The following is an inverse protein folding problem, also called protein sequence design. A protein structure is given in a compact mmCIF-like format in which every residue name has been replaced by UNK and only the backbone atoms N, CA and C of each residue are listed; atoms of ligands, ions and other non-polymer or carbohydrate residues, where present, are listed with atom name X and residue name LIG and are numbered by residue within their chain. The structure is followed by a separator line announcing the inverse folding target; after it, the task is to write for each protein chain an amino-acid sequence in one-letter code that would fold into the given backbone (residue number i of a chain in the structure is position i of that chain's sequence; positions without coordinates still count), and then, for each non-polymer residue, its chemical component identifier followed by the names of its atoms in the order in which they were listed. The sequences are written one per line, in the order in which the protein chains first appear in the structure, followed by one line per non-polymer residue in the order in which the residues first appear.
data_IF_755442233200
#
_entry.id   IF_755442233200
#
_cell.length_a   1.000
_cell.length_b   1.000
_cell.length_c   1.000
_cell.angle_alpha   90.00
_cell.angle_beta   90.00
_cell.angle_gamma   90.00
#
_symmetry.space_group_name_H-M   'P 1'
#
loop_
_entity.id
_entity.type
_entity.pdbx_description
1 polymer ?
#
# COMPACT_ATOMS: atom_id res chain seq x y z
N UNK A 1 62.52 94.70 16.88
CA UNK A 1 62.70 94.22 15.69
C UNK A 1 63.36 93.05 15.35
N UNK A 2 62.32 91.66 15.53
CA UNK A 2 63.06 90.49 15.44
C UNK A 2 61.71 89.67 16.06
N UNK A 3 60.24 89.55 15.41
CA UNK A 3 59.33 88.68 15.70
C UNK A 3 58.69 88.09 14.35
N UNK A 4 58.52 89.29 13.49
CA UNK A 4 57.82 88.99 12.67
C UNK A 4 58.11 87.28 11.46
N UNK A 5 59.27 87.56 11.15
CA UNK A 5 59.61 86.65 10.07
C UNK A 5 59.29 85.00 10.48
N UNK A 6 59.92 85.02 12.15
CA UNK A 6 59.22 83.68 12.37
C UNK A 6 57.95 83.12 12.36
N UNK A 7 57.33 84.00 12.53
CA UNK A 7 55.97 83.79 12.49
C UNK A 7 55.57 83.01 11.05
N UNK A 8 56.02 83.46 10.08
CA UNK A 8 55.83 83.70 8.41
C UNK A 8 55.95 82.17 8.16
N UNK A 9 57.14 81.88 8.94
CA UNK A 9 58.64 80.55 8.62
C UNK A 9 57.45 79.33 9.96
N UNK A 10 56.37 79.83 11.00
CA UNK A 10 56.06 78.41 11.18
C UNK A 10 54.60 78.57 10.56
N UNK A 11 54.16 79.68 9.92
CA UNK A 11 52.50 79.31 9.33
C UNK A 11 52.53 78.62 8.37
N UNK A 12 53.73 78.90 7.13
CA UNK A 12 54.43 77.81 6.02
C UNK A 12 54.98 76.32 5.93
N UNK A 13 55.35 76.29 6.92
CA UNK A 13 55.28 74.90 7.84
C UNK A 13 54.46 74.10 8.02
N UNK A 14 53.36 74.82 9.03
CA UNK A 14 52.25 74.11 8.99
C UNK A 14 51.43 73.91 8.64
N UNK A 15 51.35 74.77 7.32
CA UNK A 15 50.47 74.67 6.30
C UNK A 15 50.82 73.44 5.20
N UNK A 16 52.31 73.08 5.36
CA UNK A 16 53.15 72.26 4.69
C UNK A 16 52.28 70.52 5.06
N UNK A 17 52.71 70.69 6.61
CA UNK A 17 52.42 69.61 7.01
C UNK A 17 50.76 69.29 6.77
N UNK A 18 49.75 70.44 7.03
CA UNK A 18 48.33 70.27 6.59
C UNK A 18 48.20 69.91 5.19
N UNK A 19 48.62 70.48 4.27
CA UNK A 19 48.89 69.86 2.84
C UNK A 19 48.57 68.33 2.58
N UNK A 20 50.09 68.03 3.92
CA UNK A 20 50.75 66.97 3.83
C UNK A 20 49.40 65.68 4.04
N UNK A 21 48.74 65.84 5.23
CA UNK A 21 48.43 65.37 5.70
C UNK A 21 46.63 65.25 4.82
N UNK A 22 46.23 66.24 4.41
CA UNK A 22 45.27 66.45 3.19
C UNK A 22 45.66 65.50 2.55
N UNK A 23 45.94 65.85 1.69
CA UNK A 23 46.67 64.97 0.24
C UNK A 23 46.47 63.55 1.06
N UNK A 24 47.34 62.65 1.66
CA UNK A 24 47.18 61.48 2.51
C UNK A 24 45.65 60.58 2.36
N UNK A 25 44.97 62.18 3.35
CA UNK A 25 43.70 61.55 2.97
C UNK A 25 42.57 61.40 2.15
N UNK A 26 43.19 62.51 1.41
CA UNK A 26 42.46 62.52 -0.25
C UNK A 26 42.91 61.03 -0.76
N UNK A 27 43.99 60.61 -0.64
CA UNK A 27 44.52 59.75 -1.36
C UNK A 27 43.80 58.36 -0.43
N UNK A 28 44.24 58.27 0.44
CA UNK A 28 42.81 57.30 1.21
C UNK A 28 41.26 56.72 0.70
N UNK A 29 40.52 57.95 0.53
CA UNK A 29 39.57 58.15 0.18
C UNK A 29 38.96 58.19 -1.25
N UNK A 30 40.49 58.53 -2.26
CA UNK A 30 40.05 57.85 -3.67
C UNK A 30 40.57 56.21 -3.76
N UNK A 31 41.58 56.18 -3.48
CA UNK A 31 41.48 54.60 -3.35
C UNK A 31 40.22 53.59 -2.50
N UNK A 32 39.50 54.05 -1.79
CA UNK A 32 38.43 54.04 -1.06
C UNK A 32 37.20 53.61 -2.32
N UNK A 33 37.10 54.52 -2.60
CA UNK A 33 36.09 54.57 -3.51
C UNK A 33 36.57 53.93 -4.97
N UNK A 34 37.54 54.08 -5.27
CA UNK A 34 37.93 53.01 -6.43
C UNK A 34 37.55 51.52 -5.94
N UNK A 35 38.39 51.12 -5.39
CA UNK A 35 37.88 50.05 -4.57
C UNK A 35 36.29 49.64 -4.12
N UNK A 36 35.80 50.59 -4.04
CA UNK A 36 33.88 50.49 -3.94
C UNK A 36 33.77 50.35 -5.19
N UNK A 37 33.81 51.01 -6.23
CA UNK A 37 33.06 51.04 -7.85
C UNK A 37 34.02 49.85 -8.36
N UNK A 38 35.17 49.33 -8.33
CA UNK A 38 35.45 48.34 -8.50
C UNK A 38 34.25 46.75 -7.80
N UNK A 39 33.97 46.91 -6.97
CA UNK A 39 33.05 45.89 -6.08
C UNK A 39 31.87 45.95 -6.72
N UNK A 40 31.33 47.02 -6.88
CA UNK A 40 30.07 47.40 -7.87
C UNK A 40 30.18 47.21 -8.62
N UNK A 41 30.72 47.03 -9.84
CA UNK A 41 31.08 46.46 -11.31
C UNK A 41 31.39 44.93 -11.31
N UNK A 42 31.48 44.33 -10.34
CA UNK A 42 32.13 43.00 -10.44
C UNK A 42 30.88 42.41 -10.12
N UNK A 43 29.91 43.04 -8.59
CA UNK A 43 28.43 42.09 -8.48
C UNK A 43 27.71 42.51 -9.31
N UNK A 44 27.61 43.93 -9.89
CA UNK A 44 26.62 43.71 -11.07
C UNK A 44 26.91 43.07 -12.12
N UNK A 45 27.91 42.59 -12.42
CA UNK A 45 28.63 41.20 -13.62
C UNK A 45 27.99 40.04 -12.82
N UNK A 46 28.04 39.54 -12.05
CA UNK A 46 27.31 38.44 -10.98
C UNK A 46 25.97 38.88 -10.99
N UNK A 47 25.40 39.60 -10.83
CA UNK A 47 24.05 39.56 -10.49
C UNK A 47 23.51 39.81 -12.28
N UNK A 48 24.00 40.10 -13.20
CA UNK A 48 23.74 39.92 -14.58
C UNK A 48 23.82 38.36 -15.02
N UNK A 49 24.73 37.77 -14.60
CA UNK A 49 24.61 36.42 -15.49
C UNK A 49 23.71 35.47 -14.38
N UNK A 50 23.60 35.76 -12.83
CA UNK A 50 22.86 34.66 -12.46
C UNK A 50 21.45 34.82 -12.96
N UNK A 51 21.09 36.09 -12.91
CA UNK A 51 19.64 36.62 -13.62
C UNK A 51 19.84 35.65 -15.16
N UNK A 52 20.52 35.67 -15.91
CA UNK A 52 21.05 34.89 -17.28
C UNK A 52 20.81 33.43 -17.04
N UNK A 53 21.12 33.02 -15.73
CA UNK A 53 21.26 31.71 -15.92
C UNK A 53 19.89 31.08 -15.64
N UNK A 54 18.40 31.93 -14.38
CA UNK A 54 17.86 31.92 -13.92
C UNK A 54 16.49 31.89 -15.25
N UNK A 55 16.35 32.88 -15.94
CA UNK A 55 15.90 32.92 -17.74
C UNK A 55 16.24 32.04 -18.09
N UNK A 56 17.34 30.88 -18.79
CA UNK A 56 17.38 29.63 -19.23
C UNK A 56 16.77 28.83 -18.71
N UNK A 57 17.27 28.83 -17.27
CA UNK A 57 16.75 27.91 -16.74
C UNK A 57 14.97 27.91 -16.67
N UNK A 58 14.45 28.93 -16.17
CA UNK A 58 12.84 29.32 -16.26
C UNK A 58 12.62 28.81 -18.24
N UNK A 59 12.91 29.33 -18.90
CA UNK A 59 12.61 28.64 -20.09
C UNK A 59 12.50 27.37 -20.91
N UNK A 60 14.12 26.49 -19.96
CA UNK A 60 13.77 25.44 -20.42
C UNK A 60 12.55 24.52 -19.51
N UNK A 61 12.14 25.25 -18.64
CA UNK A 61 11.17 24.26 -17.82
C UNK A 61 9.65 24.54 -18.17
N UNK A 62 9.62 25.88 -18.86
CA UNK A 62 8.40 26.15 -19.47
C UNK A 62 7.99 25.39 -20.79
N UNK A 63 9.27 25.35 -21.60
CA UNK A 63 9.34 24.46 -22.97
C UNK A 63 9.14 22.89 -22.53
N UNK A 64 9.52 22.21 -21.37
CA UNK A 64 9.70 20.68 -21.05
C UNK A 64 8.12 20.94 -20.36
N UNK A 65 7.51 21.59 -19.41
CA UNK A 65 6.12 21.63 -19.44
C UNK A 65 5.15 21.96 -20.65
N UNK A 66 5.49 22.59 -21.53
CA UNK A 66 4.66 22.49 -22.55
C UNK A 66 4.64 21.17 -23.80
N UNK A 67 5.65 20.91 -23.72
CA UNK A 67 6.01 19.03 -24.03
C UNK A 67 5.36 18.08 -23.71
N UNK A 68 5.33 18.21 -22.21
CA UNK A 68 4.74 17.01 -21.08
C UNK A 68 3.37 17.46 -21.34
N UNK A 69 2.72 18.68 -21.93
CA UNK A 69 1.15 19.06 -21.45
C UNK A 69 0.77 18.51 -23.03
N UNK A 70 1.57 18.36 -24.56
CA UNK A 70 1.23 17.81 -25.39
C UNK A 70 1.64 16.60 -25.45
N UNK A 71 2.08 15.89 -25.30
CA UNK A 71 2.18 14.44 -24.84
C UNK A 71 1.06 13.92 -23.83
N UNK A 72 0.48 14.66 -23.01
CA UNK A 72 -0.57 14.14 -22.23
C UNK A 72 -1.87 14.58 -22.95
N UNK A 73 -1.86 15.26 -23.67
CA UNK A 73 -3.23 15.45 -24.91
C UNK A 73 -3.05 14.77 -26.12
N UNK A 74 -2.06 14.12 -26.76
CA UNK A 74 -1.95 13.35 -27.58
C UNK A 74 -2.26 11.33 -26.52
N UNK A 75 -2.52 11.43 -25.24
CA UNK A 75 -3.02 10.29 -24.61
C UNK A 75 -4.35 10.98 -24.31
N UNK A 76 -5.44 10.40 -24.76
CA UNK A 76 -6.30 10.86 -24.03
C UNK A 76 -7.28 9.61 -23.09
N UNK A 77 -7.62 9.91 -21.44
CA UNK A 77 -7.65 9.74 -21.02
C UNK A 77 -6.80 9.41 -19.70
N UNK A 78 -5.84 9.26 -20.33
CA UNK A 78 -4.74 8.71 -19.30
C UNK A 78 -4.22 9.58 -17.77
N UNK A 79 -4.77 10.38 -17.49
CA UNK A 79 -5.01 11.23 -15.45
C UNK A 79 -6.01 10.14 -14.78
N UNK A 80 -6.92 10.05 -16.51
CA UNK A 80 -8.35 9.35 -15.46
C UNK A 80 -7.75 7.58 -15.40
N UNK A 81 -7.14 7.35 -16.13
CA UNK A 81 -6.70 5.79 -16.01
C UNK A 81 -5.54 5.86 -15.09
N UNK A 82 -4.57 6.51 -14.53
CA UNK A 82 -3.89 6.53 -13.68
C UNK A 82 -4.76 7.24 -12.17
N UNK A 83 -5.57 7.73 -12.31
CA UNK A 83 -5.94 7.68 -10.92
C UNK A 83 -7.32 6.08 -10.77
N UNK A 84 -7.56 5.65 -11.64
CA UNK A 84 -8.35 4.60 -11.39
C UNK A 84 -7.16 3.02 -11.08
N UNK A 85 -5.96 3.57 -11.72
CA UNK A 85 -4.92 2.30 -11.44
C UNK A 85 -4.54 2.45 -9.92
N UNK A 86 -4.24 3.37 -9.22
CA UNK A 86 -3.79 4.18 -8.00
C UNK A 86 -5.46 3.33 -7.24
N UNK A 87 -6.63 3.63 -7.51
CA UNK A 87 -7.83 3.35 -6.76
C UNK A 87 -7.85 1.93 -6.74
N UNK A 88 -7.85 1.19 -7.52
CA UNK A 88 -7.30 -0.28 -7.68
C UNK A 88 -6.39 -0.88 -6.94
N UNK A 89 -5.04 -0.45 -6.86
CA UNK A 89 -3.83 -0.72 -6.13
C UNK A 89 -4.57 -0.76 -4.78
N UNK A 90 -5.23 0.75 -4.47
CA UNK A 90 -5.78 0.89 -2.91
C UNK A 90 -6.49 -0.14 -2.30
N UNK A 91 -7.75 -0.50 -3.14
CA UNK A 91 -8.80 -1.02 -2.83
C UNK A 91 -8.65 -2.94 -2.83
N UNK A 92 -7.27 -2.79 -3.40
CA UNK A 92 -6.39 -4.33 -3.32
C UNK A 92 -5.76 -4.48 -2.40
N UNK A 93 -4.97 -4.01 -1.81
CA UNK A 93 -4.58 -3.47 0.02
C UNK A 93 -5.25 -3.20 0.60
N UNK A 94 -6.23 -2.90 0.59
CA UNK A 94 -7.34 -2.68 1.91
C UNK A 94 -8.26 -3.90 1.87
N UNK A 95 -8.77 -4.48 0.56
CA UNK A 95 -9.37 -5.74 0.29
C UNK A 95 -8.45 -7.20 1.27
N UNK A 96 -6.96 -7.31 0.70
CA UNK A 96 -5.85 -7.83 1.66
C UNK A 96 -5.71 -7.80 3.01
N UNK A 97 -6.07 -6.63 3.63
CA UNK A 97 -6.33 -6.46 4.68
C UNK A 97 -7.69 -6.74 5.75
N UNK A 98 -8.23 -6.48 4.84
CA UNK A 98 -9.70 -6.82 6.04
C UNK A 98 -9.93 -8.56 5.63
N UNK A 99 -9.60 -9.48 4.46
CA UNK A 99 -9.21 -10.48 4.40
C UNK A 99 -8.14 -11.16 5.76
N UNK A 100 -7.05 -10.61 5.74
CA UNK A 100 -6.23 -10.70 7.14
C UNK A 100 -6.45 -10.67 8.21
N UNK A 101 -7.73 -9.61 8.48
CA UNK A 101 -8.61 -9.38 9.79
C UNK A 101 -9.46 -10.21 10.17
N UNK A 102 -10.52 -10.74 8.69
CA UNK A 102 -11.06 -11.54 8.96
C UNK A 102 -10.56 -12.80 9.34
N UNK A 103 -9.60 -13.28 8.45
CA UNK A 103 -8.94 -14.55 9.29
C UNK A 103 -8.41 -14.64 10.37
N UNK A 104 -7.90 -13.29 11.06
CA UNK A 104 -7.69 -13.51 12.82
C UNK A 104 -8.33 -13.55 13.73
N UNK A 105 -9.81 -13.08 13.04
CA UNK A 105 -10.92 -13.06 14.05
C UNK A 105 -11.25 -14.52 14.09
N UNK A 106 -11.46 -15.36 12.45
CA UNK A 106 -11.79 -16.51 12.44
C UNK A 106 -10.93 -17.59 13.17
N UNK A 107 -9.63 -16.76 13.39
CA UNK A 107 -8.70 -17.65 14.46
C UNK A 107 -8.38 -16.95 15.92
N UNK A 108 -9.52 -16.64 16.65
CA UNK A 108 -9.86 -16.64 17.79
C UNK A 108 -10.42 -18.25 17.61
N UNK A 109 -9.59 -19.04 18.73
CA UNK A 109 -9.84 -20.59 18.57
C UNK A 109 -11.32 -20.93 18.87
N UNK A 110 -12.08 -21.41 18.04
CA UNK A 110 -13.30 -21.84 18.19
C UNK A 110 -13.65 -22.63 19.81
N UNK A 111 -14.22 -22.07 20.57
CA UNK A 111 -14.89 -23.01 21.75
C UNK A 111 -14.29 -24.32 20.85
N UNK A 112 -13.67 -24.98 21.34
CA UNK A 112 -13.57 -26.85 20.63
C UNK A 112 -14.81 -27.53 21.16
N UNK A 113 -15.63 -26.93 19.79
CA UNK A 113 -16.61 -28.13 19.83
C UNK A 113 -16.59 -29.28 19.43
N UNK A 114 -16.24 -29.98 19.92
CA UNK A 114 -16.54 -31.11 19.83
C UNK A 114 -18.04 -31.35 19.16
N UNK A 115 -17.74 -31.62 17.75
CA UNK A 115 -19.32 -32.42 17.29
C UNK A 115 -19.08 -33.85 17.20
N UNK A 116 -20.35 -34.07 17.93
CA UNK A 116 -20.86 -35.34 18.01
C UNK A 116 -21.35 -35.97 16.47
N UNK A 117 -21.06 -36.66 16.01
CA UNK A 117 -21.41 -37.28 14.78
C UNK A 117 -21.68 -38.26 14.53
N UNK A 118 -22.25 -38.91 15.51
CA UNK A 118 -23.14 -39.91 15.61
C UNK A 118 -24.13 -40.06 14.87
N UNK A 119 -24.34 -40.79 14.62
CA UNK A 119 -26.08 -40.92 13.79
C UNK A 119 -26.74 -39.49 12.67
N UNK A 120 -25.79 -38.57 12.93
CA UNK A 120 -25.86 -37.19 12.14
C UNK A 120 -25.50 -37.79 10.44
N UNK A 121 -25.75 -36.93 9.56
CA UNK A 121 -25.71 -37.05 8.46
C UNK A 121 -24.58 -35.38 8.39
N UNK A 122 -23.58 -35.54 7.87
CA UNK A 122 -22.41 -34.42 7.22
C UNK A 122 -22.19 -34.13 5.80
N UNK A 123 -22.34 -32.68 5.45
CA UNK A 123 -21.94 -32.65 4.11
C UNK A 123 -20.97 -32.16 4.37
N UNK A 124 -19.94 -32.99 3.27
CA UNK A 124 -18.67 -32.18 3.13
C UNK A 124 -19.02 -31.47 1.47
N UNK A 125 -18.40 -30.48 1.02
CA UNK A 125 -18.36 -29.51 -0.10
C UNK A 125 -17.17 -29.65 -0.26
N UNK A 126 -16.69 -30.27 -1.41
CA UNK A 126 -15.00 -29.55 -1.51
C UNK A 126 -14.95 -30.65 -3.00
N UNK A 127 -13.89 -30.16 -3.78
CA UNK A 127 -13.54 -30.75 -5.00
C UNK A 127 -12.70 -31.99 -4.87
N UNK A 128 -13.42 -33.00 -5.71
CA UNK A 128 -12.31 -34.11 -5.64
C UNK A 128 -11.38 -33.87 -6.67
N UNK A 129 -11.52 -33.13 -8.20
CA UNK A 129 -10.99 -33.01 -8.99
C UNK A 129 -10.14 -31.56 -8.93
N UNK A 130 -8.50 -31.60 -8.68
CA UNK A 130 -8.08 -30.31 -9.02
C UNK A 130 -7.07 -31.36 -9.81
N UNK A 131 -6.64 -30.99 -10.86
CA UNK A 131 -5.80 -31.32 -12.37
C UNK A 131 -4.28 -31.31 -12.20
N UNK A 132 -3.91 -31.34 -10.70
CA UNK A 132 -2.78 -31.26 -10.01
C UNK A 132 -1.99 -32.77 -9.39
N UNK A 133 -1.35 -33.17 -10.36
CA UNK A 133 -1.57 -34.73 -9.80
C UNK A 133 -0.72 -34.79 -8.41
N UNK A 134 -1.59 -35.11 -7.32
CA UNK A 134 -0.73 -35.90 -6.38
C UNK A 134 -0.94 -35.81 -4.96
N UNK A 135 -1.88 -35.00 -4.45
CA UNK A 135 -2.31 -34.43 -3.19
C UNK A 135 -3.68 -34.06 -3.06
N UNK A 136 -4.71 -33.79 -3.46
CA UNK A 136 -6.02 -33.51 -3.84
C UNK A 136 -7.02 -33.93 -3.61
N UNK A 137 -7.19 -35.39 -4.04
CA UNK A 137 -7.95 -36.75 -4.00
C UNK A 137 -8.01 -37.53 -2.51
N UNK A 138 -6.80 -36.76 -1.51
CA UNK A 138 -6.78 -37.36 -0.14
C UNK A 138 -7.70 -37.18 0.78
N UNK A 139 -8.07 -35.43 0.24
CA UNK A 139 -9.21 -35.02 1.66
C UNK A 139 -10.18 -35.44 1.49
N UNK A 140 -11.14 -35.56 0.45
CA UNK A 140 -12.63 -36.09 1.27
C UNK A 140 -12.88 -37.12 1.62
N UNK A 141 -11.89 -38.52 0.76
CA UNK A 141 -11.44 -40.20 0.98
C UNK A 141 -11.27 -39.87 2.96
N UNK A 142 -10.21 -38.94 3.18
CA UNK A 142 -10.27 -38.83 4.76
C UNK A 142 -11.24 -38.39 5.10
N UNK A 143 -11.69 -37.22 4.93
CA UNK A 143 -13.50 -37.22 5.33
C UNK A 143 -14.57 -37.27 5.99
N UNK A 144 -14.86 -38.82 4.57
CA UNK A 144 -15.58 -39.42 4.66
C UNK A 144 -15.15 -40.97 5.81
N UNK A 145 -13.79 -41.48 5.67
CA UNK A 145 -13.19 -42.54 6.54
C UNK A 145 -13.48 -41.73 7.88
N UNK A 146 -13.56 -40.83 8.86
CA UNK A 146 -13.57 -40.30 9.70
C UNK A 146 -14.64 -40.10 10.26
N UNK A 147 -15.78 -39.89 9.65
CA UNK A 147 -17.04 -39.61 9.63
C UNK A 147 -17.78 -40.58 10.04
N UNK A 148 -17.96 -41.71 9.13
CA UNK A 148 -18.07 -42.78 9.10
C UNK A 148 -17.56 -43.55 10.07
N UNK A 149 -16.10 -43.61 10.11
CA UNK A 149 -15.90 -44.51 11.85
C UNK A 149 -16.42 -43.69 13.08
N UNK A 150 -16.67 -42.88 12.75
CA UNK A 150 -17.21 -41.85 14.17
C UNK A 150 -18.70 -42.23 14.13
N UNK A 151 -19.12 -42.85 13.04
CA UNK A 151 -20.38 -43.27 12.93
C UNK A 151 -21.48 -42.38 12.10
N UNK A 152 -21.21 -41.58 11.92
CA UNK A 152 -21.96 -40.65 10.91
C UNK A 152 -22.25 -41.22 9.33
N UNK A 153 -22.82 -40.26 9.18
CA UNK A 153 -23.45 -40.82 7.21
C UNK A 153 -22.66 -39.54 6.44
N UNK A 154 -21.71 -39.54 5.82
CA UNK A 154 -20.75 -38.90 4.80
C UNK A 154 -21.78 -38.47 3.68
N UNK A 155 -21.95 -37.64 3.49
CA UNK A 155 -22.99 -36.78 2.20
C UNK A 155 -21.87 -36.10 1.26
N UNK A 156 -21.60 -35.80 0.06
CA UNK A 156 -20.94 -35.09 -0.69
C UNK A 156 -21.30 -34.33 -2.05
N UNK A 157 -20.61 -33.24 -1.91
CA UNK A 157 -20.73 -32.39 -2.91
C UNK A 157 -19.42 -31.61 -3.44
N UNK A 158 -19.52 -31.86 -5.03
CA UNK A 158 -18.03 -31.29 -5.57
C UNK A 158 -17.84 -29.68 -5.34
N UNK A 159 -19.01 -28.93 -5.11
CA UNK A 159 -18.35 -26.98 -5.11
C UNK A 159 -18.66 -26.85 -6.15
N UNK A 160 -18.94 -27.59 -7.28
CA UNK A 160 -19.06 -26.95 -8.71
C UNK A 160 -20.06 -26.30 -9.04
N UNK A 161 -20.55 -25.41 -10.16
CA UNK A 161 -21.65 -24.88 -10.54
C UNK A 161 -22.36 -25.74 -11.76
N UNK A 162 -22.48 -26.50 -11.83
CA UNK A 162 -22.63 -27.48 -14.07
C UNK A 162 -24.28 -27.83 -13.59
N UNK A 163 -24.69 -26.43 -13.73
CA UNK A 163 -26.16 -26.35 -13.76
C UNK A 163 -27.25 -26.31 -12.68
N UNK A 164 -28.80 -26.09 -13.02
CA UNK A 164 -29.43 -25.82 -12.00
C UNK A 164 -29.68 -27.44 -11.37
N UNK A 165 -29.31 -28.19 -11.74
CA UNK A 165 -29.50 -29.65 -11.44
C UNK A 165 -28.39 -30.10 -9.90
N UNK A 166 -27.34 -29.56 -9.90
CA UNK A 166 -26.16 -29.44 -9.29
C UNK A 166 -26.60 -28.31 -8.02
N UNK A 167 -26.58 -27.23 -8.41
CA UNK A 167 -27.32 -26.82 -7.40
C UNK A 167 -28.63 -27.28 -6.29
N UNK A 168 -29.41 -27.66 -7.49
CA UNK A 168 -30.30 -28.39 -6.59
C UNK A 168 -29.82 -29.77 -6.00
N UNK A 169 -29.32 -30.17 -5.96
CA UNK A 169 -28.56 -31.17 -5.39
C UNK A 169 -27.49 -30.72 -3.85
N UNK A 170 -26.97 -29.75 -4.11
CA UNK A 170 -26.24 -28.96 -2.99
C UNK A 170 -27.12 -28.57 -2.09
N UNK A 171 -28.76 -27.84 -2.41
CA UNK A 171 -29.48 -27.69 -1.53
C UNK A 171 -30.15 -28.92 -0.89
N UNK A 172 -30.48 -29.28 -1.48
CA UNK A 172 -31.11 -30.96 -0.98
C UNK A 172 -29.91 -31.48 0.08
N UNK A 173 -28.47 -31.83 -0.01
CA UNK A 173 -27.68 -32.09 0.84
C UNK A 173 -27.08 -31.14 2.13
N UNK A 174 -27.72 -29.60 1.89
CA UNK A 174 -27.18 -28.87 2.95
C UNK A 174 -28.82 -29.11 3.98
N UNK A 175 -30.19 -29.00 3.14
CA UNK A 175 -31.49 -29.83 3.86
C UNK A 175 -31.44 -31.18 4.75
N UNK A 176 -30.65 -31.68 3.93
CA UNK A 176 -30.39 -33.21 4.83
C UNK A 176 -29.07 -33.65 5.65
N UNK A 177 -28.21 -32.57 5.74
CA UNK A 177 -27.18 -32.63 6.86
C UNK A 177 -27.00 -31.90 8.06
N UNK A 178 -26.99 -32.65 8.95
CA UNK A 178 -27.19 -31.59 10.35
C UNK A 178 -25.83 -31.16 10.49
N UNK A 179 -24.54 -31.31 9.91
CA UNK A 179 -23.47 -30.51 9.99
C UNK A 179 -22.72 -30.91 8.49
N UNK A 180 -22.28 -29.23 7.95
CA UNK A 180 -21.65 -28.79 6.84
C UNK A 180 -20.50 -28.65 7.18
N UNK A 181 -19.73 -29.28 6.73
CA UNK A 181 -18.09 -29.20 6.31
C UNK A 181 -17.73 -28.99 4.90
N UNK A 182 -17.19 -27.32 4.75
CA UNK A 182 -16.92 -26.67 3.95
C UNK A 182 -15.08 -27.15 3.62
N UNK A 183 -14.39 -27.22 2.39
CA UNK A 183 -13.24 -26.91 2.20
C UNK A 183 -12.59 -25.38 1.47
N UNK A 184 -11.92 -25.07 2.02
CA UNK A 184 -10.92 -24.08 1.21
C UNK A 184 -10.72 -24.08 -0.36
N UNK A 185 -11.26 -23.47 -0.70
CA UNK A 185 -10.88 -23.96 -2.44
C UNK A 185 -11.93 -24.15 -3.11
N UNK A 186 -13.42 -24.64 -2.63
CA UNK A 186 -14.80 -24.93 -3.38
C UNK A 186 -14.51 -23.81 -3.67
N UNK A 187 -14.20 -22.20 -4.14
CA UNK A 187 -14.65 -21.20 -4.40
C UNK A 187 -14.98 -20.85 -5.75
N UNK A 188 -16.32 -21.80 -6.40
CA UNK A 188 -16.61 -21.48 -7.48
C UNK A 188 -17.55 -20.23 -6.89
N UNK A 189 -17.40 -19.19 -7.25
CA UNK A 189 -18.01 -17.93 -6.12
C UNK A 189 -19.84 -17.95 -6.11
N UNK A 190 -20.21 -19.07 -6.17
CA UNK A 190 -22.01 -19.50 -6.03
C UNK A 190 -21.52 -20.69 -4.54
N UNK A 191 -20.93 -21.77 -4.45
CA UNK A 191 -21.73 -22.77 -3.89
C UNK A 191 -20.91 -22.54 -2.21
N UNK A 192 -19.77 -21.76 -2.04
CA UNK A 192 -19.33 -20.86 -0.87
C UNK A 192 -20.71 -20.24 0.04
N UNK A 193 -21.28 -19.17 -0.81
CA UNK A 193 -22.00 -18.07 -0.48
C UNK A 193 -22.99 -18.87 -0.23
N UNK A 194 -23.60 -19.68 -1.05
CA UNK A 194 -25.02 -20.47 -0.64
C UNK A 194 -24.83 -21.47 0.83
N UNK A 195 -24.00 -22.01 1.21
CA UNK A 195 -23.64 -22.90 1.98
C UNK A 195 -23.43 -21.58 3.49
N UNK A 196 -22.82 -20.92 3.46
CA UNK A 196 -22.53 -19.76 4.37
C UNK A 196 -24.32 -19.36 4.67
N UNK A 197 -24.95 -18.73 3.92
CA UNK A 197 -26.03 -18.29 4.08
C UNK A 197 -27.21 -19.10 4.02
N UNK A 198 -26.81 -20.42 3.80
CA UNK A 198 -28.23 -21.35 4.42
C UNK A 198 -27.47 -21.77 5.88
N UNK A 199 -26.38 -21.71 6.28
CA UNK A 199 -26.14 -22.33 7.65
C UNK A 199 -26.71 -21.05 8.77
N UNK A 200 -26.18 -19.76 8.48
CA UNK A 200 -26.21 -18.87 8.66
C UNK A 200 -28.01 -18.66 9.33
N UNK A 201 -28.79 -18.73 8.24
CA UNK A 201 -30.02 -18.26 7.92
C UNK A 201 -30.74 -19.73 8.97
N UNK A 202 -30.72 -20.78 8.86
CA UNK A 202 -31.06 -21.94 9.69
C UNK A 202 -30.61 -22.44 10.73
N UNK A 203 -29.03 -21.65 11.55
CA UNK A 203 -28.54 -22.43 12.73
C UNK A 203 -27.71 -22.99 12.22
N UNK A 204 -27.49 -23.85 11.13
CA UNK A 204 -27.21 -25.10 11.09
C UNK A 204 -25.61 -25.07 11.54
N UNK A 205 -25.05 -26.23 12.01
CA UNK A 205 -23.13 -26.00 12.52
C UNK A 205 -22.72 -25.84 11.09
N UNK A 206 -21.39 -25.22 10.85
CA UNK A 206 -21.18 -25.38 9.80
C UNK A 206 -18.79 -24.83 10.17
N UNK A 207 -18.37 -26.05 9.79
CA UNK A 207 -16.81 -25.54 10.10
C UNK A 207 -16.21 -25.37 8.62
N UNK A 208 -16.03 -24.57 8.56
CA UNK A 208 -14.33 -23.89 7.30
C UNK A 208 -13.29 -24.53 7.34
N UNK A 209 -13.14 -25.65 6.60
CA UNK A 209 -11.47 -26.54 6.97
C UNK A 209 -10.45 -26.01 5.64
N UNK A 210 -9.72 -25.70 6.11
CA UNK A 210 -8.30 -25.50 5.35
C UNK A 210 -7.85 -26.37 5.07
N UNK A 211 -7.39 -27.72 5.52
CA UNK A 211 -6.59 -28.44 5.13
C UNK A 211 -7.39 -29.85 5.58
N UNK A 212 -7.79 -30.88 4.59
CA UNK A 212 -7.95 -31.81 5.28
C UNK A 212 -7.89 -32.74 6.69
N UNK A 213 -6.43 -32.49 7.02
CA UNK A 213 -5.97 -32.88 8.11
C UNK A 213 -6.25 -32.00 9.16
N UNK A 214 -6.99 -31.11 9.07
CA UNK A 214 -7.53 -30.64 10.62
C UNK A 214 -8.80 -31.54 11.15
N UNK A 215 -9.59 -32.24 10.08
CA UNK A 215 -10.72 -32.76 11.08
C UNK A 215 -10.85 -33.93 12.12
N UNK A 216 -9.58 -33.49 13.25
CA UNK A 216 -9.51 -33.68 14.71
C UNK A 216 -10.53 -33.36 15.35
N UNK A 217 -11.37 -32.50 14.68
CA UNK A 217 -12.25 -32.48 16.07
C UNK A 217 -13.44 -33.28 15.82
N UNK A 218 -13.83 -34.77 15.09
CA UNK A 218 -15.04 -35.64 14.59
C UNK A 218 -14.16 -36.60 15.42
N UNK A 219 -14.68 -36.59 17.00
CA UNK A 219 -14.69 -38.01 17.73
C UNK A 219 -15.90 -38.58 17.26
N UNK A 220 -15.60 -39.80 18.28
CA UNK A 220 -16.54 -40.74 18.48
C UNK A 220 -16.05 -40.48 20.25
N UNK A 221 -17.83 -39.72 20.45
CA UNK A 221 -17.68 -39.87 21.73
C UNK A 221 -18.83 -41.14 22.72
N UNK A 222 -17.91 -41.90 22.46
CA UNK A 222 -18.77 -43.16 23.69
C UNK A 222 -19.12 -42.02 25.08
N UNK A 223 -19.81 -41.62 25.31
CA UNK A 223 -20.42 -41.42 26.86
C UNK A 223 -20.56 -43.02 27.59
N UNK A 224 -19.67 -43.59 28.03
CA UNK A 224 -20.11 -44.71 29.16
C UNK A 224 -20.80 -44.06 29.79
N UNK A 225 -22.08 -44.14 30.21
CA UNK A 225 -23.20 -44.28 31.31
C UNK A 225 -23.74 -45.30 30.75
#
# INVERSE_FOLDING_TARGET
MGSVYGNEDVIAHEHRVLMGEYGRAQARCSAQLAAQAARIAQLESELMRARAQVVIRDTRLALARDELAELAASVPGLPTRARLARKVEWLGERVQDLMRELLRLQWLPAPVLQADVREKAVLYVGSYLEQNAGRSAAGANVAQLAIEQAGGRFLHHAGGDAGADDVAALEAGLVAADLVICQTGCVSHDAYWRVHDHCKRTGKQCVLVDQPQAMHFVRKEALLT
#
